data_IF_844831445760
#
_entry.id   IF_844831445760
#
_cell.length_a   1.000
_cell.length_b   1.000
_cell.length_c   1.000
_cell.angle_alpha   90.00
_cell.angle_beta   90.00
_cell.angle_gamma   90.00
#
_symmetry.space_group_name_H-M   'P 1'
#
loop_
_entity.id
_entity.type
_entity.pdbx_description
1 polymer ?
#
# COMPACT_ATOMS: atom_id res chain seq x y z
N UNK A 1 -11.71 -17.65 -18.88
CA UNK A 1 -10.77 -17.02 -17.63
C UNK A 1 -12.37 -17.57 -16.38
N UNK A 2 -11.89 -18.30 -15.33
CA UNK A 2 -12.37 -19.35 -14.70
C UNK A 2 -12.99 -18.48 -13.57
N UNK A 3 -13.68 -19.63 -12.23
CA UNK A 3 -14.45 -18.58 -11.34
C UNK A 3 -13.96 -17.22 -10.96
N UNK A 4 -12.22 -17.30 -10.37
CA UNK A 4 -11.99 -16.23 -9.70
C UNK A 4 -10.71 -15.98 -10.43
N UNK A 5 -10.79 -14.83 -10.51
CA UNK A 5 -9.14 -14.26 -11.57
C UNK A 5 -8.40 -13.07 -10.67
N UNK A 6 -7.39 -12.94 -11.38
CA UNK A 6 -6.66 -11.92 -10.72
C UNK A 6 -6.65 -10.66 -11.90
N UNK A 7 -7.06 -9.29 -11.07
CA UNK A 7 -7.19 -8.12 -11.50
C UNK A 7 -6.66 -6.84 -11.24
N UNK A 8 -6.00 -6.04 -12.37
CA UNK A 8 -5.79 -5.07 -12.02
C UNK A 8 -6.02 -3.52 -12.30
N UNK A 9 -6.13 -2.96 -11.16
CA UNK A 9 -6.94 -1.01 -11.40
C UNK A 9 -5.36 -0.08 -11.57
N UNK A 10 -5.36 0.73 -12.19
CA UNK A 10 -4.14 1.95 -11.77
C UNK A 10 -5.17 2.81 -10.88
N UNK A 11 -4.82 3.38 -9.68
CA UNK A 11 -5.02 4.54 -9.02
C UNK A 11 -4.51 5.89 -10.23
N UNK A 12 -5.54 6.44 -10.17
CA UNK A 12 -5.55 7.70 -11.52
C UNK A 12 -5.50 9.25 -10.59
N UNK A 13 -4.79 9.94 -11.43
CA UNK A 13 -4.43 11.43 -10.87
C UNK A 13 -5.39 12.21 -10.41
N UNK A 14 -6.88 11.56 -10.60
CA UNK A 14 -8.18 12.24 -9.53
C UNK A 14 -8.35 11.70 -8.76
N UNK A 15 -7.60 10.32 -8.14
CA UNK A 15 -7.71 9.75 -6.88
C UNK A 15 -8.71 8.85 -7.03
N UNK A 16 -8.98 8.06 -8.30
CA UNK A 16 -10.48 6.88 -8.30
C UNK A 16 -9.25 5.91 -8.98
N UNK A 17 -9.57 4.75 -8.58
CA UNK A 17 -9.52 3.54 -9.28
C UNK A 17 -10.13 3.40 -10.61
N UNK A 18 -8.94 3.14 -12.04
CA UNK A 18 -9.79 2.96 -13.12
C UNK A 18 -10.27 1.70 -12.95
N UNK A 19 -11.24 1.44 -14.30
CA UNK A 19 -11.75 0.23 -14.33
C UNK A 19 -10.86 -1.01 -14.15
N UNK A 20 -11.13 -2.06 -13.31
CA UNK A 20 -10.31 -3.23 -12.81
C UNK A 20 -10.02 -3.91 -14.53
N UNK A 21 -9.20 -4.44 -14.94
CA UNK A 21 -8.48 -4.88 -16.10
C UNK A 21 -7.94 -6.72 -15.76
N UNK A 22 -8.67 -7.67 -16.26
CA UNK A 22 -8.21 -8.78 -16.21
C UNK A 22 -6.97 -9.00 -16.67
N UNK A 23 -5.76 -9.55 -15.51
CA UNK A 23 -4.66 -9.86 -16.39
C UNK A 23 -4.18 -10.91 -17.31
N UNK A 24 -5.38 -11.54 -17.66
CA UNK A 24 -5.41 -12.84 -18.56
C UNK A 24 -4.11 -13.68 -18.62
N UNK A 25 -3.86 -15.00 -19.86
CA UNK A 25 -3.22 -15.91 -19.66
C UNK A 25 -1.87 -14.92 -19.51
N UNK A 26 -0.62 -15.30 -19.13
CA UNK A 26 -0.42 -16.61 -18.28
C UNK A 26 -0.67 -16.45 -16.94
N UNK A 27 -1.10 -15.53 -16.02
CA UNK A 27 -1.54 -15.12 -14.82
C UNK A 27 -2.70 -16.09 -14.67
N UNK A 28 -3.97 -16.03 -15.01
CA UNK A 28 -5.03 -16.18 -14.49
C UNK A 28 -4.90 -17.59 -15.72
N UNK A 29 -5.82 -18.46 -15.20
CA UNK A 29 -6.31 -20.15 -15.98
C UNK A 29 -7.50 -19.76 -16.75
N UNK A 30 -8.18 -21.01 -17.35
CA UNK A 30 -9.61 -21.48 -17.29
C UNK A 30 -10.04 -21.54 -16.07
N UNK A 31 -9.64 -22.01 -15.04
CA UNK A 31 -9.90 -22.18 -13.76
C UNK A 31 -10.20 -21.67 -12.68
N UNK A 32 -9.87 -21.31 -11.17
CA UNK A 32 -9.78 -20.48 -10.01
C UNK A 32 -8.42 -20.18 -9.94
N UNK A 33 -8.02 -18.48 -9.99
CA UNK A 33 -6.99 -18.15 -9.81
C UNK A 33 -6.76 -16.98 -8.23
N UNK A 34 -6.05 -17.81 -7.40
CA UNK A 34 -6.75 -16.78 -6.05
C UNK A 34 -5.58 -16.62 -4.95
N UNK A 35 -5.58 -15.55 -3.66
CA UNK A 35 -4.72 -15.38 -2.79
C UNK A 35 -3.12 -15.11 -3.70
N UNK A 36 -3.28 -14.14 -4.68
CA UNK A 36 -2.46 -13.00 -5.38
C UNK A 36 -1.41 -12.25 -4.43
N UNK A 37 -0.33 -12.44 -4.15
CA UNK A 37 0.20 -12.02 -3.29
C UNK A 37 1.61 -11.44 -3.97
N UNK A 38 2.09 -9.71 -3.87
CA UNK A 38 3.70 -9.76 -4.43
C UNK A 38 4.58 -9.53 -3.67
N UNK A 39 6.24 -10.44 -3.64
CA UNK A 39 7.05 -9.90 -2.98
C UNK A 39 7.55 -7.97 -2.93
N UNK A 40 8.29 -8.23 -2.34
CA UNK A 40 8.88 -6.27 -1.60
C UNK A 40 9.27 -5.78 -3.27
N UNK A 41 9.62 -6.64 -4.02
CA UNK A 41 10.20 -5.50 -5.30
C UNK A 41 9.40 -5.76 -6.38
N UNK A 42 7.89 -6.60 -6.02
CA UNK A 42 6.57 -6.08 -6.86
C UNK A 42 7.26 -6.72 -7.79
N UNK A 43 8.77 -7.90 -8.11
CA UNK A 43 9.19 -8.28 -8.89
C UNK A 43 8.61 -9.68 -9.55
N UNK A 44 8.07 -10.48 -8.52
CA UNK A 44 7.16 -11.81 -8.49
C UNK A 44 6.04 -11.78 -7.71
N UNK A 45 5.19 -12.23 -8.13
CA UNK A 45 3.97 -12.72 -7.88
C UNK A 45 3.64 -13.63 -7.27
N UNK A 46 2.90 -14.37 -6.30
CA UNK A 46 2.52 -15.81 -5.60
C UNK A 46 1.00 -15.88 -5.44
N UNK A 47 0.46 -16.94 -6.18
CA UNK A 47 -0.96 -17.13 -6.37
C UNK A 47 -0.75 -18.67 -5.58
N UNK A 48 -2.12 -19.36 -6.07
CA UNK A 48 -2.81 -20.10 -5.72
C UNK A 48 -3.39 -20.74 -6.92
N UNK A 49 -3.33 -21.69 -7.50
CA UNK A 49 -3.94 -22.12 -8.32
C UNK A 49 -3.96 -23.34 -8.99
N UNK A 50 -4.98 -24.14 -10.36
CA UNK A 50 -4.80 -25.02 -10.60
C UNK A 50 -4.26 -25.27 -11.68
N UNK A 51 -3.18 -26.00 -12.09
CA UNK A 51 -2.55 -26.42 -13.58
C UNK A 51 -2.47 -27.76 -13.30
N UNK A 52 -2.30 -28.07 -14.97
CA UNK A 52 -1.82 -29.46 -15.31
C UNK A 52 -0.42 -29.73 -15.16
N UNK A 53 0.00 -30.58 -14.43
CA UNK A 53 1.05 -31.00 -14.05
C UNK A 53 1.60 -30.46 -12.54
N UNK A 54 1.16 -29.80 -11.94
CA UNK A 54 0.72 -29.58 -10.15
C UNK A 54 1.16 -30.84 -9.47
N UNK A 55 1.29 -30.72 -8.15
CA UNK A 55 1.70 -31.95 -7.32
C UNK A 55 -0.27 -32.23 -6.04
N UNK A 56 -0.95 -31.01 -6.68
CA UNK A 56 -2.76 -31.08 -6.20
C UNK A 56 -3.56 -30.62 -6.65
N UNK A 57 -4.73 -30.10 -6.18
CA UNK A 57 -5.22 -29.21 -7.15
C UNK A 57 -4.44 -27.71 -6.80
N UNK A 58 -5.02 -27.08 -5.42
CA UNK A 58 -4.40 -25.66 -5.21
C UNK A 58 -3.12 -25.80 -5.25
N UNK A 59 -1.77 -25.06 -6.02
CA UNK A 59 -0.67 -25.23 -6.05
C UNK A 59 -0.08 -23.84 -5.95
N UNK A 60 0.89 -23.40 -5.28
CA UNK A 60 1.43 -22.27 -5.21
C UNK A 60 2.55 -22.29 -6.56
N UNK A 61 1.89 -20.84 -7.79
CA UNK A 61 2.55 -20.77 -8.42
C UNK A 61 3.22 -18.99 -8.47
N UNK A 62 4.61 -18.94 -8.92
CA UNK A 62 4.98 -17.85 -8.93
C UNK A 62 4.89 -16.92 -10.68
N UNK A 63 4.67 -15.54 -10.81
CA UNK A 63 4.85 -14.77 -11.91
C UNK A 63 5.76 -13.44 -11.58
N UNK A 64 6.99 -13.62 -12.62
CA UNK A 64 7.65 -12.52 -12.69
C UNK A 64 7.01 -11.47 -13.62
N UNK A 65 6.74 -10.41 -12.86
CA UNK A 65 6.97 -9.26 -13.20
C UNK A 65 8.01 -8.21 -13.49
N UNK A 66 8.20 -7.95 -14.86
CA UNK A 66 9.17 -6.91 -15.01
C UNK A 66 8.70 -5.50 -14.93
N UNK A 67 8.49 -5.45 -13.80
CA UNK A 67 8.55 -4.09 -13.03
C UNK A 67 9.78 -3.36 -12.65
N UNK A 68 10.10 -1.81 -13.52
CA UNK A 68 11.40 -1.18 -13.26
C UNK A 68 11.52 -1.48 -11.54
N UNK A 69 12.47 -1.96 -11.04
CA UNK A 69 12.62 -2.21 -9.18
C UNK A 69 12.93 -1.13 -8.90
N UNK A 70 12.12 -0.58 -8.12
CA UNK A 70 11.88 0.50 -7.37
C UNK A 70 12.08 0.07 -5.86
N UNK A 71 12.93 -0.38 -5.37
CA UNK A 71 13.08 -1.15 -4.26
C UNK A 71 11.68 -0.06 -2.89
N UNK A 72 10.59 -0.72 -2.44
CA UNK A 72 9.78 -0.59 -1.39
C UNK A 72 10.40 -0.69 -0.02
N UNK A 73 10.16 -0.07 0.96
CA UNK A 73 10.39 -0.37 2.51
C UNK A 73 8.49 0.02 3.24
N UNK A 74 9.18 -0.95 4.03
CA UNK A 74 7.25 -0.63 5.07
C UNK A 74 7.84 0.34 6.37
N UNK A 75 6.86 1.20 6.07
CA UNK A 75 6.76 2.25 7.38
C UNK A 75 5.55 2.00 8.28
N UNK A 76 6.06 1.90 9.64
CA UNK A 76 5.21 1.73 10.69
C UNK A 76 5.26 3.02 11.13
N UNK A 77 3.92 3.45 10.82
CA UNK A 77 3.78 5.23 11.73
C UNK A 77 2.77 5.40 13.14
N UNK A 78 3.36 5.50 13.81
CA UNK A 78 2.78 5.80 15.33
C UNK A 78 1.86 7.10 15.61
N UNK A 79 1.07 7.78 15.92
CA UNK A 79 0.46 9.01 15.98
C UNK A 79 -0.34 9.20 16.96
N UNK A 80 0.18 9.89 18.44
CA UNK A 80 -0.16 10.35 19.71
C UNK A 80 -0.42 11.52 19.70
N UNK A 81 -1.66 11.92 20.27
CA UNK A 81 -1.93 13.57 20.69
C UNK A 81 -0.62 13.70 21.66
N UNK A 82 -0.78 14.85 22.34
CA UNK A 82 0.18 15.79 22.79
C UNK A 82 0.25 14.97 24.79
N UNK A 83 -0.45 14.52 24.67
CA UNK A 83 -0.47 13.66 25.81
C UNK A 83 -0.30 11.82 26.13
N UNK A 84 0.72 11.82 24.89
CA UNK A 84 0.58 10.60 24.23
C UNK A 84 -0.20 9.58 24.23
N UNK A 85 -1.18 9.83 24.35
CA UNK A 85 -2.47 8.41 23.64
C UNK A 85 -2.47 8.41 22.25
N UNK A 86 -2.70 7.19 22.13
CA UNK A 86 -2.77 6.82 20.37
C UNK A 86 -3.73 7.22 19.88
N UNK A 87 -3.53 7.94 18.70
CA UNK A 87 -4.53 8.18 17.77
C UNK A 87 -5.17 7.13 16.55
N UNK A 88 -6.62 7.03 16.58
CA UNK A 88 -7.19 5.52 15.75
C UNK A 88 -7.65 6.28 14.55
N UNK A 89 -8.29 7.29 14.26
CA UNK A 89 -8.94 7.97 13.21
C UNK A 89 -7.75 9.05 12.30
N UNK A 90 -6.67 8.05 11.87
CA UNK A 90 -5.74 8.63 11.41
C UNK A 90 -5.80 8.37 9.94
N UNK A 91 -5.90 9.42 9.19
CA UNK A 91 -5.63 9.38 7.36
C UNK A 91 -4.60 10.21 7.17
N UNK A 92 -3.58 9.23 6.45
CA UNK A 92 -2.07 9.84 5.89
C UNK A 92 -2.16 9.82 4.37
N UNK A 93 -2.08 11.31 4.00
CA UNK A 93 -1.76 11.05 2.17
C UNK A 93 -0.18 11.41 2.07
N UNK A 94 0.53 10.79 1.15
CA UNK A 94 1.67 11.04 0.51
C UNK A 94 1.67 11.21 -0.30
N UNK A 95 2.10 12.00 -0.88
CA UNK A 95 2.64 13.13 -2.34
C UNK A 95 3.99 12.93 -2.55
N UNK A 96 4.14 11.91 -3.81
CA UNK A 96 5.62 12.18 -4.44
C UNK A 96 5.68 13.51 -5.10
N UNK A 97 7.03 13.97 -4.56
CA UNK A 97 7.67 15.26 -4.93
C UNK A 97 8.27 15.53 -5.94
N UNK A 98 8.75 14.68 -6.57
CA UNK A 98 9.22 14.48 -7.83
C UNK A 98 8.56 14.10 -9.15
N UNK A 99 7.25 13.44 -8.83
CA UNK A 99 6.25 13.43 -9.84
C UNK A 99 5.19 14.31 -9.68
N UNK A 100 4.98 15.05 -8.55
CA UNK A 100 4.39 16.08 -7.91
C UNK A 100 2.47 15.32 -8.27
N UNK A 101 3.00 13.87 -7.70
CA UNK A 101 1.33 13.04 -7.88
C UNK A 101 1.09 12.50 -6.26
N UNK A 102 0.10 12.63 -6.14
CA UNK A 102 -0.46 11.37 -5.00
C UNK A 102 0.27 9.88 -5.04
N UNK A 103 1.16 9.64 -4.20
CA UNK A 103 1.53 8.37 -4.15
C UNK A 103 0.97 7.44 -3.50
N UNK A 104 -0.16 7.54 -2.36
CA UNK A 104 -0.66 6.78 -1.45
C UNK A 104 -1.67 7.70 -0.60
N UNK A 105 -2.97 6.92 -0.52
CA UNK A 105 -3.58 7.37 1.04
C UNK A 105 -3.86 5.92 1.95
N UNK A 106 -3.68 6.57 3.22
CA UNK A 106 -3.42 5.43 4.26
C UNK A 106 -4.24 5.51 5.22
N UNK A 107 -4.85 4.86 6.10
CA UNK A 107 -5.58 5.05 6.85
C UNK A 107 -5.21 3.87 7.72
N UNK A 108 -4.83 4.40 9.65
CA UNK A 108 -5.06 3.98 10.76
C UNK A 108 -6.24 2.94 10.90
N UNK A 109 -5.43 1.33 11.78
CA UNK A 109 -6.81 0.88 12.00
C UNK A 109 -7.71 1.49 13.18
N UNK A 110 -8.79 1.59 12.83
CA UNK A 110 -10.08 2.38 13.73
C UNK A 110 -9.56 1.69 15.30
N UNK A 111 -9.49 0.93 15.75
CA UNK A 111 -9.23 -0.12 17.14
C UNK A 111 -8.19 -0.13 17.49
N UNK A 112 -6.71 0.19 16.63
CA UNK A 112 -5.60 0.47 16.96
C UNK A 112 -4.80 1.24 17.51
N UNK A 113 -5.05 2.19 15.83
CA UNK A 113 -3.88 2.83 15.79
C UNK A 113 -2.89 2.68 14.64
N UNK A 114 -2.93 1.38 14.86
CA UNK A 114 -1.47 0.99 13.81
C UNK A 114 -1.83 1.28 12.47
N UNK A 115 -0.77 1.24 11.40
CA UNK A 115 -0.91 2.14 10.30
C UNK A 115 0.91 1.72 9.60
N UNK A 116 0.44 0.40 8.39
CA UNK A 116 1.71 0.73 7.51
C UNK A 116 1.73 1.26 6.00
N UNK A 117 3.00 2.34 6.21
CA UNK A 117 3.02 2.75 4.58
C UNK A 117 3.93 2.23 3.95
N UNK A 118 3.87 2.04 2.65
CA UNK A 118 4.76 1.08 1.53
C UNK A 118 4.87 2.12 0.96
N UNK A 119 6.62 2.57 0.70
CA UNK A 119 6.84 3.40 -0.44
C UNK A 119 8.28 3.24 -0.69
N UNK A 120 9.07 3.75 -2.17
CA UNK A 120 10.25 3.58 -2.23
C UNK A 120 10.95 4.12 -0.92
N UNK A 121 12.11 4.12 -0.64
CA UNK A 121 13.19 4.49 0.43
C UNK A 121 13.88 5.81 -0.68
N UNK A 122 14.21 7.19 0.13
CA UNK A 122 14.95 7.67 -0.66
C UNK A 122 14.60 8.98 -1.46
N UNK A 123 13.08 8.52 -1.31
CA UNK A 123 12.34 9.72 -2.44
C UNK A 123 11.73 10.90 -1.58
N UNK A 124 12.03 11.79 -1.87
CA UNK A 124 10.94 13.02 -1.52
C UNK A 124 9.68 12.80 -1.51
N UNK A 125 9.20 13.10 0.09
CA UNK A 125 7.46 13.00 0.00
C UNK A 125 7.19 13.78 0.71
N UNK A 126 5.85 14.63 0.35
CA UNK A 126 5.02 15.33 1.21
C UNK A 126 4.13 14.49 1.76
N UNK A 127 4.15 14.18 3.45
CA UNK A 127 3.52 13.71 4.17
C UNK A 127 2.30 14.80 4.82
N UNK A 128 1.08 14.28 4.31
CA UNK A 128 -0.25 14.79 5.33
C UNK A 128 -0.89 13.75 6.66
N UNK A 129 -0.93 14.16 7.52
CA UNK A 129 -1.24 13.32 8.87
C UNK A 129 -2.51 13.65 9.25
N UNK A 130 -3.88 13.82 8.70
CA UNK A 130 -4.94 14.13 9.21
C UNK A 130 -5.80 13.15 10.66
N UNK A 131 -6.30 14.11 11.34
CA UNK A 131 -7.15 12.81 12.54
C UNK A 131 -8.16 14.10 12.61
N UNK A 132 -9.40 13.83 12.95
CA UNK A 132 -10.63 14.53 13.14
C UNK A 132 -10.59 15.38 15.15
N UNK A 133 -10.52 16.52 15.00
CA UNK A 133 -10.38 17.28 16.12
C UNK A 133 -9.12 17.72 16.42
N UNK A 134 -7.78 17.17 15.61
CA UNK A 134 -6.45 17.75 15.42
C UNK A 134 -5.90 18.87 14.55
N UNK A 135 -5.02 19.33 14.64
CA UNK A 135 -4.36 20.14 13.56
C UNK A 135 -3.68 19.28 12.19
N UNK A 136 -4.07 19.21 11.45
CA UNK A 136 -2.78 18.57 10.65
C UNK A 136 -1.12 18.41 10.71
N UNK A 137 -0.75 17.54 10.36
CA UNK A 137 0.80 17.63 10.85
C UNK A 137 0.97 17.32 9.04
N UNK A 138 1.72 18.62 8.32
CA UNK A 138 2.11 18.57 7.20
C UNK A 138 3.73 19.15 6.82
N UNK A 139 4.44 18.01 6.24
CA UNK A 139 5.37 17.89 6.25
C UNK A 139 6.23 17.59 4.88
N UNK A 140 7.59 17.88 4.30
CA UNK A 140 8.30 16.98 3.40
C UNK A 140 9.54 16.37 4.00
N UNK A 141 9.75 14.73 3.49
CA UNK A 141 10.35 14.45 4.20
C UNK A 141 10.96 13.28 3.37
N UNK A 142 12.18 12.86 3.81
CA UNK A 142 12.83 11.65 2.73
C UNK A 142 12.15 10.60 3.61
N UNK A 143 11.63 8.81 3.13
CA UNK A 143 11.70 7.96 4.30
C UNK A 143 12.85 7.42 3.76
N UNK A 144 13.62 7.35 5.33
CA UNK A 144 15.27 6.98 5.08
C UNK A 144 14.80 5.18 5.39
N UNK A 145 16.01 4.86 5.99
CA UNK A 145 15.93 3.19 6.39
C UNK A 145 15.26 3.04 8.01
N UNK A 146 15.26 3.89 8.40
CA UNK A 146 13.96 4.23 9.65
C UNK A 146 12.52 3.56 9.24
N UNK A 147 12.31 2.35 9.89
CA UNK A 147 10.90 2.10 9.62
C UNK A 147 9.64 2.08 11.20
N UNK A 148 10.14 2.72 11.55
CA UNK A 148 9.36 3.49 12.98
C UNK A 148 9.41 4.79 12.78
N UNK A 149 7.97 5.44 12.58
CA UNK A 149 8.07 7.31 12.50
C UNK A 149 6.84 7.28 13.39
N UNK A 150 7.22 8.25 14.38
CA UNK A 150 5.96 9.14 15.68
C UNK A 150 6.36 10.38 15.16
N UNK A 151 4.98 10.60 15.13
CA UNK A 151 4.24 12.02 15.05
C UNK A 151 3.29 12.15 16.44
N UNK A 152 3.31 13.92 17.11
CA UNK A 152 2.35 13.89 17.39
C UNK A 152 1.46 15.03 16.79
N UNK A 153 0.04 15.03 16.87
CA UNK A 153 -1.00 16.01 16.71
C UNK A 153 -1.56 16.58 18.07
N UNK A 154 -1.36 18.19 17.58
CA UNK A 154 -2.25 19.02 18.66
C UNK A 154 -3.32 19.24 18.45
N UNK A 155 -4.32 19.17 19.67
CA UNK A 155 -5.60 19.96 19.61
C UNK A 155 -6.37 20.77 18.90
N UNK A 156 -7.21 21.15 18.10
CA UNK A 156 -7.41 22.47 17.68
C UNK A 156 -8.06 23.12 18.76
N UNK A 157 -7.54 24.39 19.32
CA UNK A 157 -8.65 24.70 20.61
C UNK A 157 -9.73 25.48 19.77
N UNK A 158 -10.70 26.01 20.09
CA UNK A 158 -11.92 26.29 20.55
C UNK A 158 -11.68 27.62 20.08
#
# INVERSE_FOLDING_TARGET
>A
MGGYDIFKSKFDEAAYFTAPQNLGCPINTVDDDIFFVLNTEASIGYLSSERDGGYGSQDIYSVYFPINNVPLNVYNIHVFNESGTVLTNVEVLLTDMTKKAIYGMYKANPNTGKMMVISPPEVSYRLAIQCEGYEPFITNTILSSDNELIFKLRKIQK
#
